data_IF_741964136348
#
_entry.id   IF_741964136348
#
_cell.length_a   1.000
_cell.length_b   1.000
_cell.length_c   1.000
_cell.angle_alpha   90.00
_cell.angle_beta   90.00
_cell.angle_gamma   90.00
#
_symmetry.space_group_name_H-M   'P 1'
#
loop_
_entity.id
_entity.type
_entity.pdbx_description
1 polymer ?
#
# COMPACT_ATOMS: atom_id res chain seq x y z
N UNK A 1 28.84 -12.29 -10.73
CA UNK A 1 27.41 -11.66 -10.54
C UNK A 1 26.35 -12.41 -11.48
N UNK A 2 25.97 -13.62 -10.84
CA UNK A 2 24.88 -14.10 -11.59
C UNK A 2 23.40 -13.42 -12.01
N UNK A 3 23.41 -12.65 -13.01
CA UNK A 3 22.34 -11.53 -13.48
C UNK A 3 20.78 -12.40 -12.95
N UNK A 4 20.68 -14.13 -13.49
CA UNK A 4 19.55 -14.36 -13.80
C UNK A 4 18.88 -14.85 -11.85
N UNK A 5 19.96 -14.66 -11.42
CA UNK A 5 19.62 -14.94 -9.96
C UNK A 5 19.18 -13.61 -9.12
N UNK A 6 19.93 -12.34 -9.71
CA UNK A 6 19.38 -11.27 -9.02
C UNK A 6 17.86 -10.87 -9.57
N UNK A 7 17.58 -10.72 -10.80
CA UNK A 7 15.96 -10.75 -11.62
C UNK A 7 15.12 -11.84 -10.64
N UNK A 8 15.47 -12.83 -10.65
CA UNK A 8 14.62 -13.55 -9.54
C UNK A 8 14.28 -13.52 -7.90
N UNK A 9 15.15 -12.51 -7.62
CA UNK A 9 14.72 -12.27 -6.77
C UNK A 9 14.09 -11.07 -6.57
N UNK A 10 14.53 -9.84 -7.51
CA UNK A 10 13.28 -8.62 -7.40
C UNK A 10 12.48 -9.29 -7.81
N UNK A 11 11.75 -10.17 -8.95
CA UNK A 11 11.09 -10.73 -8.75
C UNK A 11 9.69 -11.35 -7.67
N UNK A 12 10.72 -11.85 -7.01
CA UNK A 12 10.31 -12.70 -5.75
C UNK A 12 9.37 -11.60 -4.50
N UNK A 13 10.65 -10.51 -4.37
CA UNK A 13 10.36 -9.47 -3.39
C UNK A 13 9.33 -8.77 -3.82
N UNK A 14 8.93 -8.09 -5.19
CA UNK A 14 7.26 -7.75 -5.68
C UNK A 14 6.59 -8.13 -5.41
N UNK A 15 6.45 -9.70 -4.95
CA UNK A 15 5.12 -10.28 -4.44
C UNK A 15 4.99 -10.12 -3.44
N UNK A 16 5.75 -9.01 -2.33
CA UNK A 16 4.97 -9.29 -1.41
C UNK A 16 4.36 -7.62 -1.47
N UNK A 17 4.35 -6.69 -2.20
CA UNK A 17 3.80 -5.59 -2.39
C UNK A 17 2.59 -5.63 -2.91
N UNK A 18 1.86 -6.71 -3.06
CA UNK A 18 0.42 -6.95 -3.31
C UNK A 18 -0.27 -7.43 -2.02
N UNK A 19 0.46 -8.19 -0.72
CA UNK A 19 -0.48 -8.37 0.41
C UNK A 19 -0.56 -7.14 0.86
N UNK A 20 0.89 -6.12 0.88
CA UNK A 20 1.12 -5.02 1.97
C UNK A 20 -0.21 -3.96 1.25
N UNK A 21 -0.34 -4.12 -0.63
CA UNK A 21 -1.34 -2.66 -0.93
C UNK A 21 -2.84 -3.49 -0.25
N UNK A 22 -2.99 -4.53 -0.33
CA UNK A 22 -4.33 -5.32 -0.14
C UNK A 22 -4.52 -5.08 1.32
N UNK A 23 -3.55 -4.92 2.21
CA UNK A 23 -3.81 -5.03 3.71
C UNK A 23 -4.32 -2.95 3.54
N UNK A 24 -3.08 -2.27 3.60
CA UNK A 24 -3.46 -1.04 2.95
C UNK A 24 -5.09 -0.45 2.85
N UNK A 25 -5.46 -1.24 1.61
CA UNK A 25 -6.71 -0.81 1.26
C UNK A 25 -8.00 -1.36 2.20
N UNK A 26 -7.87 -2.52 3.27
CA UNK A 26 -8.93 -3.07 3.78
C UNK A 26 -8.82 -1.97 5.13
N UNK A 27 -7.14 -2.08 5.36
CA UNK A 27 -7.51 -0.88 6.72
C UNK A 27 -8.38 0.63 6.25
N UNK A 28 -8.13 1.17 5.31
CA UNK A 28 -8.93 2.64 4.57
C UNK A 28 -10.16 1.95 4.84
N UNK A 29 -10.84 0.88 3.87
CA UNK A 29 -12.35 0.52 4.40
C UNK A 29 -12.70 -0.04 4.91
N UNK A 30 -11.83 -0.31 6.37
CA UNK A 30 -12.67 -0.93 7.74
C UNK A 30 -12.19 0.35 8.34
N UNK A 31 -11.96 1.59 8.08
CA UNK A 31 -11.57 3.09 9.16
C UNK A 31 -12.67 3.55 9.15
N UNK A 32 -13.57 3.30 10.18
CA UNK A 32 -14.33 4.94 10.68
C UNK A 32 -13.33 6.42 11.58
N UNK A 33 -14.16 7.52 10.82
CA UNK A 33 -13.14 8.28 11.43
C UNK A 33 -12.61 8.40 12.64
N UNK A 34 -13.17 8.26 14.05
CA UNK A 34 -13.09 7.54 15.07
C UNK A 34 -11.69 6.23 15.40
N UNK A 35 -11.20 6.06 14.50
CA UNK A 35 -10.22 4.83 14.35
C UNK A 35 -8.98 5.20 13.94
N UNK A 36 -8.50 6.35 12.84
CA UNK A 36 -7.53 6.97 12.86
C UNK A 36 -6.86 8.05 13.82
N UNK A 37 -5.85 8.14 13.33
CA UNK A 37 -4.66 7.25 12.83
C UNK A 37 -4.19 5.86 13.24
N UNK A 38 -3.76 5.20 12.49
CA UNK A 38 -3.56 3.83 12.87
C UNK A 38 -2.01 3.52 12.68
N UNK A 39 -1.16 2.76 14.01
CA UNK A 39 0.53 2.54 13.89
C UNK A 39 0.62 1.29 13.34
N UNK A 40 0.99 1.43 12.06
CA UNK A 40 1.47 0.31 11.63
C UNK A 40 3.51 -0.19 12.32
N UNK A 41 3.07 -1.54 12.93
CA UNK A 41 4.29 -1.44 13.89
C UNK A 41 5.42 -2.97 13.06
N UNK A 42 4.72 -3.93 12.20
CA UNK A 42 5.48 -4.94 11.72
C UNK A 42 6.41 -4.34 10.94
N UNK A 43 7.54 -4.53 11.40
CA UNK A 43 8.45 -3.77 10.44
C UNK A 43 8.81 -4.51 9.33
N UNK A 44 8.77 -5.84 8.38
CA UNK A 44 8.38 -6.07 6.82
C UNK A 44 7.81 -5.21 6.47
N UNK A 45 6.16 -4.92 6.87
CA UNK A 45 5.24 -4.08 6.25
C UNK A 45 5.45 -2.71 6.17
N UNK A 46 6.48 -1.90 7.40
CA UNK A 46 6.69 -0.86 7.18
C UNK A 46 7.68 -0.41 6.14
N UNK A 47 8.72 -1.51 6.14
CA UNK A 47 10.06 -1.44 5.21
C UNK A 47 9.07 -1.71 3.83
N UNK A 48 7.84 -2.44 3.65
CA UNK A 48 7.75 -2.63 1.97
C UNK A 48 6.83 -1.21 1.54
N UNK A 49 6.19 -0.89 2.57
CA UNK A 49 5.38 0.47 2.42
C UNK A 49 6.08 1.44 2.43
N UNK A 50 7.63 1.86 3.01
CA UNK A 50 8.45 2.64 2.48
C UNK A 50 9.06 2.60 1.37
N UNK A 51 8.94 1.38 0.43
CA UNK A 51 9.25 1.08 -0.76
C UNK A 51 8.47 1.38 -1.86
N UNK A 52 7.09 0.99 -1.16
CA UNK A 52 6.04 1.53 -2.29
C UNK A 52 5.99 2.77 -2.24
N UNK A 53 6.26 3.43 -1.54
CA UNK A 53 6.41 5.21 -1.55
C UNK A 53 7.40 5.64 -2.20
N UNK A 54 8.58 5.03 -2.22
CA UNK A 54 9.67 5.51 -3.33
C UNK A 54 9.39 5.23 -4.47
N UNK A 55 9.10 4.34 -4.57
CA UNK A 55 8.28 3.60 -6.42
C UNK A 55 7.30 4.82 -7.01
N UNK A 56 6.85 5.43 -6.03
CA UNK A 56 5.46 6.30 -5.92
C UNK A 56 3.93 5.67 -6.17
N UNK A 57 4.00 4.39 -5.97
CA UNK A 57 3.18 3.23 -5.92
C UNK A 57 1.90 3.77 -4.66
N UNK A 58 2.36 4.23 -3.48
CA UNK A 58 1.82 4.89 -2.41
C UNK A 58 1.95 6.14 -1.89
N UNK A 59 0.58 6.98 -1.26
CA UNK A 59 0.79 8.32 -1.84
C UNK A 59 1.32 8.64 -0.07
N UNK A 60 2.41 9.26 -0.23
CA UNK A 60 3.46 9.18 0.95
C UNK A 60 2.67 9.90 2.36
N UNK A 61 1.69 11.17 1.80
CA UNK A 61 0.71 12.19 2.11
C UNK A 61 -0.34 11.52 2.65
N UNK A 62 -0.63 10.24 2.78
CA UNK A 62 -1.28 9.39 3.38
C UNK A 62 -0.89 8.75 4.75
N UNK A 63 0.46 8.74 5.23
CA UNK A 63 1.37 8.34 6.12
C UNK A 63 2.10 9.81 7.03
N UNK A 64 2.58 9.53 8.18
CA UNK A 64 3.56 10.26 9.03
C UNK A 64 4.55 9.13 9.10
N UNK A 65 5.68 9.65 9.05
CA UNK A 65 7.28 8.72 9.30
C UNK A 65 7.56 9.39 10.61
N UNK A 66 7.36 8.23 11.46
CA UNK A 66 8.58 8.29 12.71
C UNK A 66 9.76 8.32 12.69
N UNK A 67 10.45 9.29 12.78
CA UNK A 67 12.03 9.09 12.86
C UNK A 67 13.04 9.60 14.28
N UNK A 68 13.91 8.43 14.72
CA UNK A 68 14.63 8.90 15.57
C UNK A 68 16.54 8.72 15.36
N UNK A 69 16.80 9.49 15.99
CA UNK A 69 18.41 9.63 15.26
C UNK A 69 19.02 8.65 13.97
N UNK A 70 18.19 9.65 13.21
CA UNK A 70 18.49 8.81 11.90
C UNK A 70 17.75 7.49 11.41
N UNK A 71 16.98 6.44 11.79
CA UNK A 71 16.53 5.74 11.97
C UNK A 71 14.92 6.20 12.02
N UNK A 72 14.23 5.24 11.18
CA UNK A 72 12.56 4.58 10.83
C UNK A 72 11.89 4.19 12.34
N UNK A 73 11.53 4.72 12.91
CA UNK A 73 11.07 4.36 13.99
C UNK A 73 9.63 3.78 14.15
N UNK A 74 8.94 4.15 12.83
CA UNK A 74 7.32 3.74 12.87
C UNK A 74 6.64 4.41 11.90
N UNK A 75 5.90 4.17 11.31
CA UNK A 75 4.81 4.71 10.15
C UNK A 75 3.63 4.47 10.90
N UNK A 76 3.03 6.01 10.32
CA UNK A 76 1.46 6.37 10.82
C UNK A 76 0.11 6.59 9.83
N UNK A 77 -0.42 5.81 9.55
CA UNK A 77 -1.23 5.84 8.54
C UNK A 77 -2.74 6.45 9.00
N UNK A 78 -2.86 7.66 8.13
CA UNK A 78 -3.39 8.69 8.76
C UNK A 78 -5.14 8.41 7.87
N UNK A 79 -5.44 7.62 7.10
CA UNK A 79 -6.98 6.95 6.99
C UNK A 79 -6.92 7.40 5.92
N UNK A 80 -6.05 8.53 4.85
CA UNK A 80 -6.49 8.75 3.61
C UNK A 80 -6.48 7.79 2.66
N UNK A 81 -7.05 7.67 1.72
CA UNK A 81 -6.75 6.91 0.27
C UNK A 81 -5.06 6.32 0.34
N UNK A 82 -4.81 5.29 -0.23
CA UNK A 82 -3.18 5.03 0.42
C UNK A 82 -2.73 5.09 -0.98
N UNK A 83 -3.13 4.56 -1.80
CA UNK A 83 -2.45 4.17 -3.48
C UNK A 83 -2.46 6.11 -4.01
N UNK A 84 -1.66 5.83 -4.89
CA UNK A 84 -1.55 6.89 -5.98
C UNK A 84 -2.13 6.37 -7.53
N UNK A 85 -2.34 6.80 -8.41
CA UNK A 85 -2.83 6.35 -9.99
C UNK A 85 -1.87 5.03 -10.06
N UNK A 86 -0.54 5.26 -10.11
CA UNK A 86 0.15 4.13 -10.71
C UNK A 86 0.40 2.96 -9.73
N UNK A 87 -0.34 3.44 -8.26
CA UNK A 87 -0.12 2.28 -7.67
C UNK A 87 -1.42 1.09 -7.62
N UNK A 88 -2.40 1.94 -7.97
CA UNK A 88 -3.68 1.79 -9.25
C UNK A 88 -3.56 0.95 -9.86
N UNK A 89 -2.79 1.39 -10.68
CA UNK A 89 -2.75 0.95 -12.16
C UNK A 89 -1.74 -0.51 -12.08
N UNK A 90 -0.68 -0.64 -11.15
CA UNK A 90 0.03 -1.69 -11.12
C UNK A 90 -1.14 -3.04 -10.11
N UNK A 91 -2.11 -2.23 -9.00
CA UNK A 91 -2.90 -3.26 -8.68
C UNK A 91 -3.76 -3.84 -9.58
N UNK A 92 -4.22 -3.15 -10.48
CA UNK A 92 -5.03 -3.48 -12.22
C UNK A 92 -4.45 -4.64 -12.88
N UNK A 93 -3.44 -4.57 -12.97
CA UNK A 93 -2.24 -5.24 -13.91
C UNK A 93 -2.18 -6.50 -13.30
N UNK A 94 -1.89 -6.46 -11.93
CA UNK A 94 -1.29 -7.69 -11.32
C UNK A 94 -2.77 -8.90 -10.43
N UNK A 95 -3.75 -8.17 -10.97
CA UNK A 95 -5.43 -8.34 -10.09
C UNK A 95 -6.10 -8.95 -11.40
N UNK A 96 -5.71 -9.28 -12.54
CA UNK A 96 -6.77 -10.40 -13.50
C UNK A 96 -7.38 -11.02 -12.86
N UNK A 97 -8.24 -11.14 -11.61
CA UNK A 97 -9.34 -11.96 -11.01
C UNK A 97 -10.11 -11.18 -9.53
N UNK A 98 -9.55 -11.03 -9.72
CA UNK A 98 -10.23 -10.16 -7.94
C UNK A 98 -10.56 -8.73 -7.95
N UNK A 99 -11.06 -8.37 -8.89
CA UNK A 99 -11.62 -7.12 -9.01
C UNK A 99 -13.37 -7.15 -8.91
N UNK A 100 -13.62 -8.64 -8.18
CA UNK A 100 -15.41 -8.39 -8.33
C UNK A 100 -15.24 -8.42 -6.84
N UNK A 101 -14.42 -7.96 -5.79
CA UNK A 101 -14.78 -7.79 -4.44
C UNK A 101 -15.03 -6.05 -4.66
N UNK A 102 -14.05 -5.56 -5.23
CA UNK A 102 -13.87 -4.01 -4.97
C UNK A 102 -15.01 -2.96 -5.52
N UNK A 103 -14.86 -3.91 -6.76
CA UNK A 103 -16.05 -3.03 -8.14
C UNK A 103 -17.40 -2.61 -7.76
N UNK A 104 -17.93 -2.99 -6.41
CA UNK A 104 -19.78 -2.94 -6.39
C UNK A 104 -19.91 -2.34 -5.54
N UNK A 105 -19.28 -1.31 -4.93
CA UNK A 105 -19.46 -0.33 -3.57
C UNK A 105 -19.13 1.19 -3.61
N UNK A 106 -18.08 1.61 -4.94
CA UNK A 106 -18.17 2.82 -5.18
C UNK A 106 -18.66 3.45 -6.29
N UNK A 107 -20.11 2.90 -6.93
CA UNK A 107 -20.87 3.56 -7.68
C UNK A 107 -21.82 3.55 -7.17
N UNK A 108 -21.52 4.77 -6.10
CA UNK A 108 -22.82 5.56 -5.56
C UNK A 108 -23.36 6.79 -6.48
N UNK A 109 -24.37 6.26 -7.15
CA UNK A 109 -25.28 7.17 -7.67
C UNK A 109 -24.58 8.43 -7.93
N UNK A 110 -24.53 8.69 -8.90
CA UNK A 110 -24.61 10.50 -10.11
C UNK A 110 -25.21 9.88 -11.07
N UNK A 111 -26.49 10.24 -11.05
CA UNK A 111 -27.52 11.01 -12.00
C UNK A 111 -28.26 11.73 -11.18
N UNK A 112 -28.26 13.17 -11.54
CA UNK A 112 -29.30 13.99 -11.69
C UNK A 112 -30.31 13.82 -12.28
#
# INVERSE_FOLDING_TARGET
MNYKKELKKLKNHRKQYRPVISMLLDMHHSLNDAESPVSITDYNDMLIILELMDIGYVDVNAFVIKRKFEDITGLVYKGKFPLTEKGELFLRREGGASHRIYGRKTLGNFDE
#
